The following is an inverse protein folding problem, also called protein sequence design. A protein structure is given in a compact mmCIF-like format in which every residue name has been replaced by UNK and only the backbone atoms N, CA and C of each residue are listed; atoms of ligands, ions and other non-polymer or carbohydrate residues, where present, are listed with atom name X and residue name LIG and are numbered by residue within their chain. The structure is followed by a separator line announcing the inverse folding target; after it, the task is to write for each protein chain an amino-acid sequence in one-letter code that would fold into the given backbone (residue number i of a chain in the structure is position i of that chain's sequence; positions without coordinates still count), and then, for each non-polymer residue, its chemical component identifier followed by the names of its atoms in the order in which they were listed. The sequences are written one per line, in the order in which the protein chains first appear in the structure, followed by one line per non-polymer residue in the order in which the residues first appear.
data_IF_032661053334
#
_entry.id   IF_032661053334
#
_cell.length_a   1.000
_cell.length_b   1.000
_cell.length_c   1.000
_cell.angle_alpha   90.00
_cell.angle_beta   90.00
_cell.angle_gamma   90.00
#
_symmetry.space_group_name_H-M   'P 1'
#
loop_
_entity.id
_entity.type
_entity.pdbx_description
1 polymer ?
#
# COMPACT_ATOMS: atom_id res chain seq x y z
N UNK A 1 -7.99 -4.54 -18.41
CA UNK A 1 -6.95 -5.22 -18.19
C UNK A 1 -6.56 -3.38 -17.24
N UNK A 2 -6.97 -3.46 -16.09
CA UNK A 2 -6.34 -2.40 -15.74
C UNK A 2 -4.95 -2.33 -15.03
N UNK A 3 -3.78 -2.67 -15.69
CA UNK A 3 -2.50 -2.65 -14.75
C UNK A 3 -1.87 -1.98 -14.00
N UNK A 4 -2.33 -2.01 -12.67
CA UNK A 4 -1.96 -1.51 -11.76
C UNK A 4 -0.60 -0.87 -11.31
N UNK A 5 -0.22 0.30 -12.04
CA UNK A 5 0.89 0.97 -12.10
C UNK A 5 1.13 1.59 -10.59
N UNK A 6 2.51 0.32 -10.41
CA UNK A 6 2.98 0.50 -8.96
C UNK A 6 4.00 1.95 -9.55
N UNK A 7 3.73 3.10 -9.17
CA UNK A 7 4.55 4.10 -8.76
C UNK A 7 5.79 3.23 -8.14
N UNK A 8 6.83 2.96 -8.45
CA UNK A 8 7.97 3.21 -7.35
C UNK A 8 8.33 1.90 -6.56
N UNK A 9 9.47 0.91 -6.87
CA UNK A 9 9.55 -0.02 -5.88
C UNK A 9 9.55 0.25 -4.67
N UNK A 10 9.73 2.06 -4.44
CA UNK A 10 9.54 2.07 -2.34
C UNK A 10 8.20 1.80 -2.10
N UNK A 11 6.96 1.81 -2.77
CA UNK A 11 5.94 1.67 -2.46
C UNK A 11 5.41 -0.05 -2.32
N UNK A 12 6.00 -0.88 -3.16
CA UNK A 12 6.29 -1.72 -2.61
C UNK A 12 6.85 -2.50 -1.75
N UNK A 13 8.55 -1.68 -1.65
CA UNK A 13 8.86 -2.13 -0.12
C UNK A 13 8.08 -2.24 1.01
N UNK A 14 7.77 -0.97 0.72
CA UNK A 14 6.96 -0.40 2.05
C UNK A 14 5.57 -1.31 2.44
N UNK A 15 4.59 -1.43 1.10
CA UNK A 15 4.12 -2.80 1.63
C UNK A 15 4.17 -3.62 2.07
N UNK A 16 5.72 -4.53 1.44
CA UNK A 16 6.35 -5.83 1.82
C UNK A 16 6.66 -5.49 3.18
N UNK A 17 7.25 -4.74 3.69
CA UNK A 17 7.70 -4.82 5.39
C UNK A 17 6.33 -4.41 5.99
N UNK A 18 5.08 -3.63 5.82
CA UNK A 18 4.29 -3.94 6.61
C UNK A 18 3.62 -5.28 6.71
N UNK A 19 3.77 -6.22 5.40
CA UNK A 19 2.78 -7.06 5.45
C UNK A 19 3.43 -8.40 6.39
N UNK A 20 4.84 -8.10 6.54
CA UNK A 20 6.13 -8.64 6.83
C UNK A 20 5.85 -8.64 8.64
N UNK A 21 5.98 -7.43 9.09
CA UNK A 21 5.81 -6.81 10.16
C UNK A 21 4.01 -6.92 11.47
N UNK A 22 3.15 -6.96 10.35
CA UNK A 22 1.85 -7.03 10.62
C UNK A 22 0.61 -8.42 10.00
N UNK A 23 0.78 -8.63 9.12
CA UNK A 23 0.02 -9.55 8.31
C UNK A 23 -1.04 -8.85 7.67
N UNK A 24 -2.08 -9.89 8.15
CA UNK A 24 -3.40 -9.44 8.14
C UNK A 24 -3.65 -8.29 8.32
N UNK A 25 -2.92 -7.34 9.16
CA UNK A 25 -3.11 -6.25 9.61
C UNK A 25 -2.71 -4.82 8.66
N UNK A 26 -2.08 -5.09 8.05
CA UNK A 26 -1.05 -4.20 7.14
C UNK A 26 -1.69 -3.40 6.21
N UNK A 27 -3.07 -3.74 6.02
CA UNK A 27 -4.15 -3.11 5.34
C UNK A 27 -4.70 -1.95 6.48
N UNK A 28 -4.95 -2.27 7.50
CA UNK A 28 -5.28 -1.30 8.28
C UNK A 28 -4.16 -0.32 9.00
N UNK A 29 -2.70 -0.65 9.43
CA UNK A 29 -1.96 0.15 9.28
C UNK A 29 -1.54 0.71 8.71
N UNK A 30 -1.71 0.63 7.41
CA UNK A 30 -1.28 1.91 5.97
C UNK A 30 -2.59 2.71 5.73
N UNK A 31 -3.69 2.28 6.23
CA UNK A 31 -4.86 3.16 6.54
C UNK A 31 -4.86 4.32 7.64
N UNK A 32 -4.38 3.90 8.31
CA UNK A 32 -4.41 4.54 9.81
C UNK A 32 -2.90 5.69 9.67
N UNK A 33 -2.09 5.02 8.87
CA UNK A 33 -1.10 5.96 8.42
C UNK A 33 -1.42 7.23 7.34
N UNK A 34 -2.37 6.82 6.90
CA UNK A 34 -2.73 8.05 5.48
C UNK A 34 -4.18 9.18 6.39
N UNK A 35 -4.51 8.49 7.03
CA UNK A 35 -5.50 9.58 8.26
C UNK A 35 -4.69 10.16 9.32
N UNK A 36 -3.73 9.76 9.54
CA UNK A 36 -2.91 10.56 10.06
C UNK A 36 -2.07 11.72 9.46
N UNK A 37 -1.35 10.99 8.21
CA UNK A 37 -0.88 11.98 6.98
C UNK A 37 -2.22 13.54 6.84
N UNK A 38 -3.36 12.80 6.89
CA UNK A 38 -4.38 13.57 6.33
C UNK A 38 -4.86 14.88 7.52
N UNK A 39 -4.22 14.49 8.80
CA UNK A 39 -4.77 15.13 9.67
C UNK A 39 -3.56 16.17 10.06
N UNK A 40 -2.57 16.07 9.99
CA UNK A 40 -0.86 16.66 9.47
C UNK A 40 -1.10 17.72 8.42
N UNK A 41 -2.14 17.51 7.11
CA UNK A 41 -2.38 18.28 6.73
C UNK A 41 -1.00 17.86 5.43
N UNK A 42 -0.63 16.46 5.33
CA UNK A 42 0.39 16.53 4.36
C UNK A 42 -0.40 15.58 3.44
N UNK A 43 -0.67 16.18 2.45
CA UNK A 43 -1.64 15.22 1.19
C UNK A 43 -0.24 14.29 0.50
N UNK A 44 0.83 14.96 0.14
CA UNK A 44 1.93 13.98 -0.25
C UNK A 44 1.86 12.67 0.41
N UNK A 45 2.13 12.64 1.54
CA UNK A 45 2.08 11.33 2.02
C UNK A 45 0.68 10.32 2.34
N UNK A 46 -0.22 11.45 2.65
CA UNK A 46 -1.53 11.08 2.32
C UNK A 46 -1.48 9.73 1.15
N UNK A 47 -1.28 10.72 -0.04
CA UNK A 47 -1.30 9.71 -1.65
C UNK A 47 -0.24 8.48 -1.01
N UNK A 48 0.64 8.73 -0.53
CA UNK A 48 1.44 7.88 -0.36
C UNK A 48 1.13 6.89 0.20
N UNK A 49 0.73 6.93 1.25
CA UNK A 49 -0.10 5.71 2.39
C UNK A 49 -0.97 4.98 1.91
N UNK A 50 -1.93 5.54 0.65
CA UNK A 50 -2.87 5.36 -0.05
C UNK A 50 -2.80 4.28 -1.24
N UNK A 51 -1.55 4.62 -1.88
CA UNK A 51 -0.97 3.97 -2.54
C UNK A 51 -0.45 2.42 -2.02
N UNK A 52 0.05 2.58 -0.60
CA UNK A 52 0.87 1.08 -0.17
C UNK A 52 -0.22 0.42 0.15
N UNK A 53 -1.42 0.92 0.84
CA UNK A 53 -3.02 0.06 0.96
C UNK A 53 -3.25 -0.05 -0.11
N UNK A 54 -3.48 0.07 -1.06
CA UNK A 54 -4.01 -0.49 -2.30
C UNK A 54 -2.81 -1.26 -3.40
N UNK A 55 -1.68 -1.50 -3.03
CA UNK A 55 -0.50 -2.65 -3.02
C UNK A 55 -0.90 -3.96 -2.24
N UNK A 56 -0.81 -3.18 -0.66
CA UNK A 56 -1.08 -4.52 0.38
C UNK A 56 -2.60 -5.15 -0.22
N UNK A 57 -3.49 -4.50 -0.50
CA UNK A 57 -4.84 -5.09 -1.02
C UNK A 57 -4.70 -6.15 -2.52
N UNK A 58 -3.76 -5.77 -2.97
CA UNK A 58 -3.36 -5.97 -4.17
C UNK A 58 -2.25 -7.59 -3.61
N UNK A 59 -2.00 -7.46 -2.91
CA UNK A 59 -0.60 -8.73 -3.00
C UNK A 59 -1.54 -9.68 -1.47
N UNK A 60 -2.70 -9.27 -0.49
CA UNK A 60 -3.37 -10.06 0.08
C UNK A 60 -4.64 -10.44 -0.84
N UNK A 61 -4.71 -9.90 -1.83
CA UNK A 61 -5.45 -10.73 -3.04
C UNK A 61 -4.97 -12.12 -2.95
N UNK A 62 -5.80 -12.95 -2.66
CA UNK A 62 -4.91 -14.58 -3.47
C UNK A 62 -5.46 -14.62 -4.81
N UNK A 63 -5.82 -13.78 -5.85
CA UNK A 63 -6.00 -14.02 -7.25
C UNK A 63 -4.68 -13.37 -7.61
N UNK A 64 -3.78 -14.44 -8.29
CA UNK A 64 -2.33 -14.32 -8.92
C UNK A 64 -2.44 -13.78 -10.08
N UNK A 65 -3.42 -12.58 -9.99
CA UNK A 65 -3.18 -11.28 -11.02
C UNK A 65 -1.64 -10.97 -11.67
N UNK A 66 -0.96 -11.95 -12.65
CA UNK A 66 0.26 -11.50 -13.44
C UNK A 66 1.34 -10.96 -12.43
N UNK A 67 2.94 -11.49 -13.68
CA UNK A 67 4.25 -10.59 -12.87
C UNK A 67 3.86 -9.77 -12.58
N UNK A 68 4.49 -8.97 -11.53
CA UNK A 68 4.58 -7.61 -11.31
C UNK A 68 6.11 -7.51 -12.22
N UNK A 69 6.20 -6.55 -13.06
CA UNK A 69 7.00 -6.34 -13.71
C UNK A 69 7.65 -4.77 -13.80
#
# INVERSE_FOLDING_TARGET
MDSVFIHGRGALSDASDLIDRYGDDAGFEAAARAERSRDDGNVARFCHWRQIERVIATLSSDEVSGTVH
#
